data_IF_758832393340
#
_entry.id   IF_758832393340
#
_cell.length_a   1.000
_cell.length_b   1.000
_cell.length_c   1.000
_cell.angle_alpha   90.00
_cell.angle_beta   90.00
_cell.angle_gamma   90.00
#
_symmetry.space_group_name_H-M   'P 1'
#
loop_
_entity.id
_entity.type
_entity.pdbx_description
1 polymer ?
#
# COMPACT_ATOMS: atom_id res chain seq x y z
N UNK A 1 10.55 -3.77 -8.84
CA UNK A 1 11.24 -3.80 -10.48
C UNK A 1 12.36 -2.36 -10.37
N UNK A 2 12.23 -1.08 -9.47
CA UNK A 2 12.92 -0.02 -9.55
C UNK A 2 14.23 -0.05 -8.17
N UNK A 3 13.99 -1.20 -7.28
CA UNK A 3 14.88 -1.39 -6.55
C UNK A 3 15.87 -2.54 -6.90
N UNK A 4 17.34 -2.35 -6.76
CA UNK A 4 18.16 -3.17 -7.29
C UNK A 4 17.88 -4.64 -6.97
N UNK A 5 17.75 -5.52 -8.62
CA UNK A 5 16.87 -6.73 -8.15
C UNK A 5 17.60 -7.64 -7.09
N UNK A 6 18.56 -7.54 -6.72
CA UNK A 6 19.26 -8.07 -5.64
C UNK A 6 18.49 -7.90 -4.11
N UNK A 7 18.21 -6.28 -3.93
CA UNK A 7 17.49 -6.13 -2.79
C UNK A 7 16.32 -6.01 -2.99
N UNK A 8 15.45 -5.93 -4.20
CA UNK A 8 14.36 -6.38 -3.95
C UNK A 8 13.87 -7.98 -4.16
N UNK A 9 14.50 -9.39 -4.72
CA UNK A 9 14.20 -9.98 -4.09
C UNK A 9 15.01 -10.52 -2.64
N UNK A 10 16.01 -10.58 -2.15
CA UNK A 10 15.87 -10.27 -0.53
C UNK A 10 15.58 -9.63 0.27
N UNK A 11 14.08 -8.76 -0.03
CA UNK A 11 13.30 -8.47 0.71
C UNK A 11 12.14 -9.06 0.36
N UNK A 12 11.92 -9.50 -0.66
CA UNK A 12 10.23 -10.04 -0.91
C UNK A 12 11.21 -12.11 -0.33
N UNK A 13 12.50 -12.17 -0.29
CA UNK A 13 12.52 -14.20 0.17
C UNK A 13 12.78 -13.98 1.49
N UNK A 14 13.19 -12.88 2.06
CA UNK A 14 12.90 -12.57 3.78
C UNK A 14 11.73 -12.25 4.18
N UNK A 15 10.69 -11.53 3.44
CA UNK A 15 9.01 -11.37 4.03
C UNK A 15 8.61 -12.55 3.38
N UNK A 16 8.60 -13.60 2.39
CA UNK A 16 8.02 -14.86 2.30
C UNK A 16 8.77 -15.62 3.26
N UNK A 17 9.31 -16.02 3.38
CA UNK A 17 10.53 -17.09 4.86
C UNK A 17 9.35 -16.40 6.19
N UNK A 18 9.47 -15.33 6.42
CA UNK A 18 9.29 -14.45 7.76
C UNK A 18 7.56 -15.05 7.59
N UNK A 19 6.91 -14.42 6.65
CA UNK A 19 5.69 -15.47 6.49
C UNK A 19 5.05 -16.62 6.81
N UNK A 20 6.02 -17.18 6.28
CA UNK A 20 5.78 -18.65 5.98
C UNK A 20 5.98 -19.32 7.41
N UNK A 21 7.05 -19.02 7.83
CA UNK A 21 8.00 -19.97 8.67
C UNK A 21 7.91 -19.33 10.43
N UNK A 22 7.80 -17.65 10.41
CA UNK A 22 7.25 -17.23 11.74
C UNK A 22 6.69 -16.47 11.88
N UNK A 23 5.22 -16.66 11.61
CA UNK A 23 4.31 -15.51 11.08
C UNK A 23 3.98 -14.48 12.47
N UNK A 24 3.99 -15.54 13.56
CA UNK A 24 4.24 -14.82 15.00
C UNK A 24 5.31 -13.75 15.47
N UNK A 25 6.81 -13.82 14.41
CA UNK A 25 7.39 -12.82 14.64
C UNK A 25 7.13 -11.39 13.75
N UNK A 26 6.49 -12.26 12.32
CA UNK A 26 5.71 -10.79 11.61
C UNK A 26 4.87 -10.05 12.42
N UNK A 27 3.46 -10.76 13.10
CA UNK A 27 2.97 -10.27 13.89
C UNK A 27 3.38 -9.19 14.79
N UNK A 28 4.50 -9.84 15.75
CA UNK A 28 5.18 -9.25 16.66
C UNK A 28 5.68 -7.91 16.30
N UNK A 29 6.50 -8.19 15.38
CA UNK A 29 7.46 -6.35 14.41
C UNK A 29 5.80 -5.27 13.88
N UNK A 30 4.47 -6.09 13.57
CA UNK A 30 3.28 -5.04 13.09
C UNK A 30 3.05 -4.30 14.36
N UNK A 31 2.92 -5.60 15.66
CA UNK A 31 2.25 -4.59 16.96
C UNK A 31 3.43 -4.00 17.33
N UNK A 32 4.81 -4.22 17.28
CA UNK A 32 5.80 -3.32 18.04
C UNK A 32 5.58 -1.67 16.86
N UNK A 33 5.49 -2.03 15.71
CA UNK A 33 5.04 -0.63 14.56
C UNK A 33 3.98 0.21 15.15
N UNK A 34 3.38 -0.68 15.14
CA UNK A 34 1.70 0.26 15.85
C UNK A 34 2.12 0.69 17.27
N UNK A 35 2.23 0.46 18.16
CA UNK A 35 2.90 0.69 19.35
C UNK A 35 4.09 2.10 18.71
N UNK A 36 4.51 1.97 18.12
CA UNK A 36 6.15 2.63 18.25
C UNK A 36 5.97 3.78 16.98
N UNK A 37 5.03 3.94 16.31
CA UNK A 37 4.60 4.62 15.16
C UNK A 37 4.83 6.16 15.36
N UNK A 38 4.66 6.71 16.97
CA UNK A 38 5.11 8.12 16.93
C UNK A 38 6.81 8.19 17.05
N UNK A 39 7.44 7.20 17.41
CA UNK A 39 8.46 7.38 17.60
C UNK A 39 9.40 7.03 16.17
N UNK A 40 8.87 6.33 15.25
CA UNK A 40 10.01 6.31 14.26
C UNK A 40 9.63 7.73 13.47
N UNK A 41 8.37 7.78 13.45
CA UNK A 41 8.36 9.68 12.13
C UNK A 41 8.91 10.78 13.19
N UNK A 42 8.75 10.94 14.18
CA UNK A 42 9.47 12.40 15.18
C UNK A 42 10.67 11.58 15.39
N UNK A 43 11.08 10.70 15.48
CA UNK A 43 12.80 10.76 15.89
C UNK A 43 13.94 9.93 14.70
N UNK A 44 13.01 9.61 13.54
CA UNK A 44 13.94 9.41 12.44
C UNK A 44 13.73 10.13 11.03
N UNK A 45 12.53 11.38 10.94
CA UNK A 45 12.33 11.92 9.74
C UNK A 45 11.94 10.87 8.48
N UNK A 46 12.12 11.72 7.30
CA UNK A 46 12.13 11.02 6.27
C UNK A 46 13.27 10.95 5.46
N UNK A 47 14.48 10.57 6.22
CA UNK A 47 15.83 10.58 6.30
C UNK A 47 16.35 8.80 6.01
N UNK A 48 15.50 7.79 6.78
CA UNK A 48 15.81 6.79 6.80
C UNK A 48 16.29 5.84 5.32
N UNK A 49 15.52 5.79 4.58
CA UNK A 49 15.81 5.30 3.62
C UNK A 49 16.20 5.46 2.55
N UNK A 50 17.68 5.31 2.03
CA UNK A 50 18.08 5.67 0.79
C UNK A 50 17.20 5.13 -0.47
N UNK A 51 17.19 6.45 -1.16
CA UNK A 51 16.77 6.67 -2.64
C UNK A 51 17.15 5.78 -3.25
N UNK A 52 16.46 4.44 -4.18
CA UNK A 52 17.14 4.20 -4.80
C UNK A 52 17.65 4.73 -6.37
N UNK A 53 19.44 4.84 -6.80
CA UNK A 53 19.32 5.54 -8.22
C UNK A 53 17.66 5.32 -9.25
N UNK A 54 17.46 4.02 -9.65
CA UNK A 54 16.69 4.00 -10.49
C UNK A 54 15.17 4.20 -9.89
N UNK A 55 14.38 4.49 -8.85
CA UNK A 55 13.54 4.95 -8.31
C UNK A 55 13.61 6.48 -8.61
N UNK A 56 14.89 7.26 -8.56
CA UNK A 56 15.04 9.09 -8.58
C UNK A 56 14.94 8.94 -10.27
N UNK A 57 15.81 8.36 -10.92
CA UNK A 57 15.97 8.28 -12.33
C UNK A 57 14.38 8.03 -12.65
N UNK A 58 13.59 7.25 -12.48
CA UNK A 58 12.26 6.83 -13.29
C UNK A 58 11.47 8.20 -12.91
N UNK A 59 12.02 8.55 -11.90
CA UNK A 59 10.58 10.30 -11.86
C UNK A 59 11.18 11.81 -12.92
N UNK A 60 12.44 11.33 -12.96
CA UNK A 60 13.25 12.08 -13.91
C UNK A 60 12.74 12.56 -15.26
N UNK A 61 13.29 10.77 -15.62
CA UNK A 61 12.85 10.90 -17.28
C UNK A 61 11.27 10.83 -17.73
N UNK A 62 10.16 10.14 -16.77
CA UNK A 62 8.91 10.34 -16.97
C UNK A 62 8.56 11.76 -16.83
N UNK A 63 9.28 12.52 -15.92
CA UNK A 63 8.28 13.96 -15.10
C UNK A 63 6.88 13.61 -15.28
N UNK A 64 6.39 13.23 -14.22
CA UNK A 64 4.83 12.96 -14.55
C UNK A 64 4.24 14.19 -13.98
N UNK A 65 3.61 14.39 -14.31
CA UNK A 65 2.43 15.44 -13.81
C UNK A 65 1.71 15.18 -12.33
N UNK A 66 1.57 13.92 -11.99
CA UNK A 66 1.17 13.82 -10.30
C UNK A 66 1.69 12.26 -10.28
N UNK A 67 1.80 11.58 -9.18
CA UNK A 67 2.30 10.32 -8.96
C UNK A 67 0.95 10.05 -8.00
N UNK A 68 0.85 8.24 -8.09
CA UNK A 68 0.01 7.53 -7.53
C UNK A 68 0.47 6.98 -6.67
N UNK A 69 0.56 6.44 -5.50
CA UNK A 69 1.23 5.73 -4.90
C UNK A 69 0.27 4.47 -4.37
N UNK A 70 0.30 2.80 -4.74
CA UNK A 70 -0.47 1.95 -3.95
C UNK A 70 0.41 0.91 -2.64
N UNK A 71 1.57 1.40 -2.64
CA UNK A 71 2.22 1.25 -1.44
C UNK A 71 3.12 2.04 -0.74
N UNK A 72 2.53 2.25 0.69
CA UNK A 72 3.70 3.16 1.36
C UNK A 72 4.96 3.66 1.53
N UNK A 73 5.61 2.73 0.66
CA UNK A 73 6.99 2.44 0.85
C UNK A 73 7.51 3.80 -0.54
N UNK A 74 6.88 3.67 -1.40
CA UNK A 74 6.69 4.30 -2.56
C UNK A 74 6.32 5.71 -1.89
N UNK A 75 5.42 6.19 -1.02
CA UNK A 75 5.56 7.46 -0.78
C UNK A 75 6.08 7.57 -0.26
N UNK A 76 6.88 7.00 1.01
CA UNK A 76 7.63 7.27 2.42
C UNK A 76 9.15 7.72 1.24
N UNK A 77 9.85 7.09 0.04
CA UNK A 77 10.79 7.50 -0.94
C UNK A 77 10.00 8.95 -1.83
N UNK A 78 9.17 8.90 -1.79
CA UNK A 78 8.90 10.25 -2.37
C UNK A 78 8.96 11.60 -1.37
N UNK A 79 8.54 11.41 -0.48
CA UNK A 79 8.50 12.35 1.19
C UNK A 79 10.08 12.44 1.00
N UNK A 80 11.04 11.61 1.19
CA UNK A 80 12.20 12.43 1.07
C UNK A 80 12.63 13.01 0.14
N UNK A 81 12.48 12.66 -1.14
CA UNK A 81 12.60 13.36 -2.52
C UNK A 81 12.30 14.64 -2.48
N UNK A 82 11.22 15.14 -1.82
CA UNK A 82 9.93 16.08 -1.31
C UNK A 82 10.65 17.31 -0.70
N UNK A 83 11.76 16.37 0.14
CA UNK A 83 12.07 17.05 1.26
C UNK A 83 13.55 17.49 0.79
N UNK A 84 14.01 16.86 -0.26
CA UNK A 84 15.07 17.39 -1.57
C UNK A 84 14.87 18.61 -2.62
N UNK A 85 13.78 18.62 -2.33
CA UNK A 85 13.15 19.56 -3.76
C UNK A 85 13.05 19.58 -5.19
N UNK A 86 13.13 17.41 -4.83
CA UNK A 86 13.17 16.72 -6.45
C UNK A 86 11.61 16.36 -6.98
N UNK A 87 10.62 16.67 -5.89
CA UNK A 87 9.43 15.99 -6.36
C UNK A 87 8.46 17.84 -5.84
N UNK A 88 8.24 17.84 -6.90
CA UNK A 88 6.92 19.06 -6.52
C UNK A 88 5.44 18.91 -7.43
N UNK A 89 5.31 17.68 -7.70
CA UNK A 89 3.85 16.93 -8.59
C UNK A 89 3.17 16.87 -6.80
N UNK A 90 2.18 16.38 -7.46
CA UNK A 90 0.99 16.06 -6.33
C UNK A 90 1.44 14.36 -6.32
N UNK A 91 1.20 14.04 -5.10
CA UNK A 91 1.32 12.68 -4.51
C UNK A 91 0.57 11.98 -3.99
N UNK A 92 -0.78 10.81 -4.54
CA UNK A 92 -1.14 10.18 -3.95
C UNK A 92 -0.99 8.91 -3.85
N UNK A 93 -1.32 8.88 -2.35
CA UNK A 93 -1.47 7.70 -1.86
C UNK A 93 -2.59 6.82 -1.84
N UNK A 94 -2.86 6.09 -1.95
CA UNK A 94 -4.25 4.85 -2.08
C UNK A 94 -3.50 3.29 -1.13
N UNK A 95 -4.10 3.84 -0.06
CA UNK A 95 -3.94 2.53 0.94
C UNK A 95 -5.13 1.49 0.19
N UNK A 96 -4.52 0.11 0.30
CA UNK A 96 -5.19 -1.08 -0.34
C UNK A 96 -6.16 -1.85 0.54
N UNK A 97 -5.54 -1.37 1.83
CA UNK A 97 -6.41 -2.59 3.21
C UNK A 97 -7.45 -1.62 3.85
N UNK A 98 -7.99 -2.31 4.46
CA UNK A 98 -8.87 -2.04 5.52
C UNK A 98 -8.39 -1.45 7.22
N UNK A 99 -7.77 -1.21 6.93
CA UNK A 99 -6.90 -0.57 7.85
C UNK A 99 -5.41 0.43 7.84
N UNK A 100 -4.97 0.85 8.67
CA UNK A 100 -3.73 1.81 7.95
C UNK A 100 -2.88 1.47 8.65
N UNK A 101 -1.88 1.09 7.98
CA UNK A 101 -0.56 1.08 8.49
C UNK A 101 0.19 2.09 8.78
N UNK A 102 1.24 1.61 9.92
CA UNK A 102 1.44 2.90 10.73
C UNK A 102 2.48 3.24 9.98
N UNK A 103 3.04 3.20 9.01
CA UNK A 103 4.01 3.84 8.03
C UNK A 103 3.25 4.69 7.21
N UNK A 104 1.89 4.99 6.99
CA UNK A 104 1.00 6.09 6.13
C UNK A 104 1.34 7.43 6.88
N UNK A 105 1.99 7.49 8.18
CA UNK A 105 1.54 8.60 9.22
C UNK A 105 2.77 9.24 9.19
N UNK A 106 3.74 8.72 8.59
CA UNK A 106 5.24 9.73 8.05
C UNK A 106 4.99 10.02 6.76
N UNK A 107 4.18 9.88 5.62
CA UNK A 107 4.45 10.37 4.13
C UNK A 107 3.58 11.86 4.18
N UNK A 108 4.48 12.38 3.55
CA UNK A 108 4.56 13.62 2.57
C UNK A 108 3.46 13.58 1.22
N UNK A 109 2.11 12.86 1.06
CA UNK A 109 1.65 13.40 0.28
C UNK A 109 0.57 14.09 0.55
N UNK A 110 -0.06 14.52 -0.89
CA UNK A 110 -1.34 15.69 -1.03
C UNK A 110 -2.68 14.87 -0.50
N UNK A 111 -2.96 13.93 -1.62
CA UNK A 111 -4.10 12.78 -1.12
C UNK A 111 -3.88 11.86 0.03
N UNK A 112 -4.68 10.90 0.58
CA UNK A 112 -4.78 9.68 0.77
C UNK A 112 -6.30 8.88 0.33
N UNK A 113 -6.10 7.77 -0.47
CA UNK A 113 -7.34 7.11 -0.70
C UNK A 113 -7.59 6.09 0.08
N UNK A 114 -8.61 6.05 0.46
CA UNK A 114 -9.27 5.29 1.67
C UNK A 114 -10.17 4.45 1.21
N UNK A 115 -10.38 2.68 1.76
CA UNK A 115 -11.31 1.71 0.94
C UNK A 115 -12.76 2.45 1.28
N UNK A 116 -13.10 3.08 2.11
CA UNK A 116 -14.59 3.34 2.42
C UNK A 116 -14.12 4.83 3.49
N UNK A 117 -15.18 5.59 4.02
CA UNK A 117 -15.52 6.28 4.78
C UNK A 117 -15.78 5.81 5.81
N UNK A 118 -15.93 4.83 6.19
CA UNK A 118 -15.79 4.46 8.14
C UNK A 118 -13.99 3.84 8.75
N UNK A 119 -12.88 4.71 7.71
CA UNK A 119 -11.77 4.28 7.75
C UNK A 119 -11.34 5.83 8.23
N UNK A 120 -12.10 6.78 8.27
CA UNK A 120 -11.73 8.20 8.37
C UNK A 120 -11.52 8.44 10.41
N UNK A 121 -12.12 7.07 10.87
CA UNK A 121 -11.58 7.63 12.28
C UNK A 121 -10.16 7.01 12.54
N UNK A 122 -9.37 5.96 11.73
CA UNK A 122 -8.67 5.41 11.95
C UNK A 122 -7.47 6.71 11.10
N UNK A 123 -7.75 7.31 10.85
CA UNK A 123 -6.83 8.18 9.86
C UNK A 123 -6.60 9.81 10.55
N UNK A 124 -7.41 9.76 11.30
CA UNK A 124 -8.08 11.59 12.48
C UNK A 124 -6.81 10.56 13.53
N UNK A 125 -7.29 9.91 14.37
CA UNK A 125 -6.70 9.27 15.22
C UNK A 125 -5.06 9.50 15.42
N UNK A 126 -4.38 9.37 14.07
CA UNK A 126 -2.90 9.26 13.62
C UNK A 126 -2.36 11.06 12.58
N UNK A 127 -3.62 11.95 12.91
CA UNK A 127 -3.19 13.50 12.82
C UNK A 127 -3.09 13.16 11.31
N UNK A 128 -3.27 12.94 10.47
CA UNK A 128 -3.59 12.75 8.95
C UNK A 128 -4.98 13.99 8.72
N UNK A 129 -4.45 15.23 8.19
CA UNK A 129 -5.55 16.17 7.71
C UNK A 129 -6.48 15.64 7.35
N UNK A 130 -8.46 15.71 7.52
CA UNK A 130 -9.34 15.10 7.07
C UNK A 130 -9.54 15.84 5.63
N UNK A 131 -8.96 16.97 5.09
CA UNK A 131 -8.66 17.45 3.84
C UNK A 131 -8.42 16.75 2.92
N UNK A 132 -7.43 15.81 3.21
CA UNK A 132 -6.74 15.12 2.16
C UNK A 132 -6.66 13.72 2.16
N UNK A 133 -8.26 13.62 2.89
CA UNK A 133 -8.73 12.18 2.65
C UNK A 133 -9.72 11.59 1.65
N UNK A 134 -9.29 10.99 1.12
CA UNK A 134 -10.32 10.50 -0.50
C UNK A 134 -10.89 8.94 0.08
N UNK A 135 -12.32 8.81 0.50
CA UNK A 135 -12.71 7.49 0.86
C UNK A 135 -13.65 7.20 -0.24
N UNK A 136 -12.59 6.68 -1.97
CA UNK A 136 -13.65 7.00 -2.97
C UNK A 136 -13.05 5.33 -3.37
N UNK A 137 -12.66 4.75 -2.56
CA UNK A 137 -12.65 2.88 -2.60
C UNK A 137 -11.28 2.44 -3.14
N UNK A 138 -11.15 0.92 -3.30
CA UNK A 138 -9.82 0.75 -3.58
C UNK A 138 -9.82 0.73 -5.61
N UNK A 139 -8.77 1.27 -5.77
CA UNK A 139 -9.37 0.59 -7.28
C UNK A 139 -8.87 -0.57 -7.53
N UNK A 140 -9.63 -1.16 -8.10
CA UNK A 140 -10.04 -2.38 -8.98
C UNK A 140 -9.97 -2.18 -10.55
N UNK A 141 -9.30 -3.44 -11.51
CA UNK A 141 -9.70 -3.36 -12.35
C UNK A 141 -10.96 -3.70 -13.46
N UNK A 142 -11.26 -3.09 -14.70
CA UNK A 142 -12.67 -2.70 -14.81
C UNK A 142 -13.28 -3.90 -14.86
N UNK A 143 -12.49 -5.32 -15.52
CA UNK A 143 -13.23 -6.65 -15.87
C UNK A 143 -14.07 -7.59 -14.22
N UNK A 144 -13.82 -6.41 -13.23
CA UNK A 144 -14.61 -6.84 -11.80
C UNK A 144 -15.77 -6.18 -11.59
N UNK A 145 -15.95 -4.78 -12.81
CA UNK A 145 -17.43 -3.91 -12.89
C UNK A 145 -18.47 -4.50 -13.67
N UNK A 146 -17.74 -5.04 -14.50
CA UNK A 146 -18.71 -5.21 -15.72
C UNK A 146 -18.77 -7.16 -15.63
N UNK A 147 -19.31 -7.31 -14.68
CA UNK A 147 -19.37 -8.84 -14.60
C UNK A 147 -20.78 -9.52 -15.00
N UNK A 148 -20.49 -10.76 -16.23
CA UNK A 148 -21.69 -11.59 -16.61
C UNK A 148 -22.91 -11.84 -15.19
N UNK A 149 -24.18 -11.87 -15.31
CA UNK A 149 -24.84 -12.53 -14.67
C UNK A 149 -24.58 -13.53 -14.16
N UNK A 150 -24.93 -14.03 -13.10
CA UNK A 150 -24.63 -14.92 -12.55
C UNK A 150 -24.78 -16.57 -12.88
N UNK A 151 -26.10 -16.92 -13.66
CA UNK A 151 -26.48 -17.64 -14.37
C UNK A 151 -25.06 -18.26 -15.43
N UNK A 152 -25.26 -16.88 -16.17
CA UNK A 152 -23.58 -17.27 -16.99
C UNK A 152 -22.35 -17.38 -16.74
N UNK A 153 -21.85 -16.55 -15.49
CA UNK A 153 -20.92 -16.87 -14.69
C UNK A 153 -20.89 -18.40 -13.95
N UNK A 154 -21.85 -19.20 -13.66
CA UNK A 154 -21.68 -20.49 -13.22
C UNK A 154 -21.57 -21.28 -14.51
N UNK A 155 -22.17 -21.04 -15.89
CA UNK A 155 -22.31 -21.97 -16.68
C UNK A 155 -20.37 -21.48 -17.04
N UNK A 156 -20.30 -21.01 -17.08
CA UNK A 156 -18.51 -20.81 -17.49
C UNK A 156 -17.43 -21.21 -16.85
N UNK A 157 -18.03 -21.25 -15.35
CA UNK A 157 -17.15 -22.08 -14.35
C UNK A 157 -17.59 -23.60 -14.39
N UNK A 158 -18.50 -23.83 -14.84
CA UNK A 158 -18.97 -25.22 -15.21
C UNK A 158 -19.50 -25.71 -13.51
N UNK A 159 -20.42 -25.16 -12.88
CA UNK A 159 -21.16 -25.28 -11.29
C UNK A 159 -22.61 -25.21 -12.09
N UNK A 160 -22.91 -26.60 -10.68
CA UNK A 160 -24.21 -26.69 -10.79
C UNK A 160 -24.90 -25.17 -10.59
N UNK A 161 -26.65 -25.59 -10.70
CA UNK A 161 -27.11 -24.54 -9.32
C UNK A 161 -26.99 -24.85 -8.38
N UNK A 162 -26.90 -24.69 -7.41
CA UNK A 162 -26.17 -25.20 -5.68
C UNK A 162 -26.14 -23.92 -5.09
N UNK A 163 -26.14 -23.89 -3.84
CA UNK A 163 -25.43 -23.33 -2.72
C UNK A 163 -23.33 -23.50 -2.78
N UNK A 164 -23.43 -22.59 -3.44
CA UNK A 164 -21.48 -22.23 -3.34
C UNK A 164 -21.08 -21.35 -2.39
N UNK A 165 -20.09 -22.20 -1.79
CA UNK A 165 -19.40 -21.53 -0.72
C UNK A 165 -17.86 -21.64 -1.30
N UNK A 166 -17.11 -20.21 -1.64
CA UNK A 166 -15.90 -20.08 -2.46
C UNK A 166 -15.12 -19.16 -1.15
N UNK A 167 -14.20 -20.44 -0.62
CA UNK A 167 -12.85 -20.10 0.78
C UNK A 167 -11.47 -19.37 -0.40
N UNK A 168 -11.14 -18.51 0.14
CA UNK A 168 -9.75 -18.46 -0.53
C UNK A 168 -9.09 -17.33 0.47
N UNK A 169 -7.94 -18.22 0.41
CA UNK A 169 -6.78 -17.32 1.06
C UNK A 169 -5.57 -16.18 0.65
N UNK A 170 -5.07 -15.21 1.16
CA UNK A 170 -4.31 -14.12 0.78
C UNK A 170 -3.66 -14.75 -0.08
N UNK A 171 -2.23 -13.86 -0.42
CA UNK A 171 -1.29 -14.12 -1.37
C UNK A 171 -0.66 -15.12 -1.40
N UNK A 172 -0.47 -16.07 -0.53
CA UNK A 172 0.33 -16.57 -0.15
C UNK A 172 -0.19 -18.31 0.13
N UNK A 173 -1.48 -18.46 0.16
CA UNK A 173 -2.17 -19.65 -0.09
C UNK A 173 -2.28 -20.35 1.17
N UNK A 174 -2.05 -19.43 2.61
CA UNK A 174 -1.83 -20.72 3.64
C UNK A 174 -2.79 -19.63 4.91
#
# INVERSE_FOLDING_TARGET
KYMSEYTGDAFNKAYLNMSKYIPQMWGGLYRSALKSSRSITEHSGPGILPVPKKFRNLIVDTAPDAIVCTHFLASLLLTRLRSEGKVNMPVIGVNTDFTLHPFWEGVNQDYLVLATDTMDYLVLERGIPKETILPIGIPVHDKFRDLPDKATCRAMLNLADKPTLLVMSGSLGF
#
